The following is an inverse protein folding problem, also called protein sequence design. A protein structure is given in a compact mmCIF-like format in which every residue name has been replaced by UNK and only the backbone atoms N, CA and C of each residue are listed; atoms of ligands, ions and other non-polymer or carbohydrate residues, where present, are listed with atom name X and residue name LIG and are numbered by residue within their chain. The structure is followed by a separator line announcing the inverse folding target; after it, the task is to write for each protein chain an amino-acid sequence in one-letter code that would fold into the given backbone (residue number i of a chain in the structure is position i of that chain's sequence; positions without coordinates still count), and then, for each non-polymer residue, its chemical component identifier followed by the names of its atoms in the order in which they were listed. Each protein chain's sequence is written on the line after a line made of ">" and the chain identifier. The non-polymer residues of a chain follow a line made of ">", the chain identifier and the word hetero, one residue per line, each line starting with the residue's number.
data_IF_139541511015
#
_entry.id   IF_139541511015
#
_cell.length_a   1.000
_cell.length_b   1.000
_cell.length_c   1.000
_cell.angle_alpha   90.00
_cell.angle_beta   90.00
_cell.angle_gamma   90.00
#
_symmetry.space_group_name_H-M   'P 1'
#
loop_
_entity.id
_entity.type
_entity.pdbx_description
1 polymer ?
#
# COMPACT_ATOMS: atom_id res chain seq x y z
N UNK A 1 -18.68 13.67 -6.44
CA UNK A 1 -17.76 13.19 -5.76
C UNK A 1 -16.13 12.79 -6.65
N UNK A 2 -15.40 12.67 -5.58
CA UNK A 2 -13.64 12.43 -6.80
C UNK A 2 -12.96 11.33 -6.37
N UNK A 3 -12.20 10.56 -6.99
CA UNK A 3 -11.13 9.59 -6.64
C UNK A 3 -10.42 9.74 -5.16
N UNK A 4 -9.99 11.10 -5.56
CA UNK A 4 -9.48 11.67 -4.40
C UNK A 4 -10.23 11.32 -3.19
N UNK A 5 -11.37 11.66 -3.04
CA UNK A 5 -12.67 12.10 -1.83
C UNK A 5 -12.17 11.06 -1.50
N UNK A 6 -12.30 9.89 -2.61
CA UNK A 6 -12.97 8.05 -1.90
C UNK A 6 -11.73 7.74 -1.61
N UNK A 7 -10.53 8.47 -1.59
CA UNK A 7 -9.16 7.63 -1.22
C UNK A 7 -8.93 7.77 0.29
N UNK A 8 -9.49 9.61 0.10
CA UNK A 8 -8.97 10.38 1.36
C UNK A 8 -10.30 9.46 2.04
N UNK A 9 -11.47 9.42 2.28
CA UNK A 9 -12.55 8.79 3.09
C UNK A 9 -12.06 7.12 3.42
N UNK A 10 -11.35 6.30 2.11
CA UNK A 10 -10.81 4.97 2.69
C UNK A 10 -9.37 5.43 3.39
N UNK A 11 -8.94 6.29 3.63
CA UNK A 11 -7.66 6.26 4.32
C UNK A 11 -8.21 6.32 6.16
N UNK A 12 -9.21 6.87 6.25
CA UNK A 12 -9.97 7.46 7.95
C UNK A 12 -10.15 6.32 7.93
N UNK A 13 -11.34 5.45 6.96
CA UNK A 13 -11.80 4.04 7.76
C UNK A 13 -10.52 3.24 8.19
N UNK A 14 -9.31 3.13 7.01
CA UNK A 14 -8.10 1.96 7.52
C UNK A 14 -7.85 2.57 8.65
N UNK A 15 -7.17 3.74 8.93
CA UNK A 15 -6.80 4.06 10.42
C UNK A 15 -7.95 3.59 11.31
N UNK A 16 -9.08 3.53 11.44
CA UNK A 16 -10.21 3.70 12.45
C UNK A 16 -10.36 2.26 12.57
N UNK A 17 -10.51 1.63 11.81
CA UNK A 17 -10.56 0.11 11.63
C UNK A 17 -9.17 -0.86 12.20
N UNK A 18 -8.16 -0.25 12.13
CA UNK A 18 -6.71 -0.67 12.37
C UNK A 18 -6.62 -0.17 14.12
N UNK A 19 -7.22 0.88 14.43
CA UNK A 19 -6.82 1.25 15.75
C UNK A 19 -7.78 0.55 16.25
N UNK A 20 -8.95 0.63 15.92
CA UNK A 20 -9.97 -0.44 16.75
C UNK A 20 -9.68 -1.94 16.88
N UNK A 21 -9.26 -2.46 16.06
CA UNK A 21 -8.99 -3.74 15.99
C UNK A 21 -7.70 -4.20 17.23
N UNK A 22 -6.76 -3.20 17.34
CA UNK A 22 -5.46 -3.02 18.21
C UNK A 22 -6.32 -3.29 19.28
N UNK A 23 -7.00 -2.13 19.97
CA UNK A 23 -7.83 -1.91 20.96
C UNK A 23 -8.83 -2.80 21.46
N UNK A 24 -9.29 -3.76 20.75
CA UNK A 24 -9.62 -5.34 20.98
C UNK A 24 -8.97 -6.57 21.30
N UNK A 25 -7.42 -6.15 21.15
CA UNK A 25 -6.67 -7.48 21.12
C UNK A 25 -6.40 -8.22 19.86
N UNK A 26 -7.41 -7.73 19.13
CA UNK A 26 -7.41 -8.48 18.05
C UNK A 26 -6.45 -7.96 16.59
N UNK A 27 -6.15 -9.17 15.96
CA UNK A 27 -5.35 -8.40 14.55
C UNK A 27 -5.87 -9.02 13.64
N UNK A 28 -6.91 -7.68 12.91
CA UNK A 28 -7.12 -7.41 11.06
C UNK A 28 -6.43 -8.04 10.30
N UNK A 29 -6.69 -8.85 9.68
CA UNK A 29 -5.33 -9.09 8.54
C UNK A 29 -5.68 -8.08 7.52
N UNK A 30 -4.54 -7.89 6.89
CA UNK A 30 -4.19 -7.39 5.86
C UNK A 30 -5.00 -7.41 4.75
N UNK A 31 -4.97 -8.68 3.99
CA UNK A 31 -6.02 -9.34 3.24
C UNK A 31 -7.02 -8.99 3.10
N UNK A 32 -7.70 -8.60 4.57
CA UNK A 32 -9.41 -8.65 4.75
C UNK A 32 -9.11 -7.34 4.28
N UNK A 33 -8.83 -6.23 5.40
CA UNK A 33 -8.84 -4.99 4.73
C UNK A 33 -8.54 -4.23 3.38
N UNK A 34 -7.25 -4.75 3.19
CA UNK A 34 -7.40 -4.38 1.32
C UNK A 34 -8.58 -4.79 0.71
N UNK A 35 -9.01 -5.90 0.71
CA UNK A 35 -9.91 -6.75 0.09
C UNK A 35 -11.30 -5.86 0.05
N UNK A 36 -11.05 -5.42 1.17
CA UNK A 36 -12.85 -4.18 1.52
C UNK A 36 -12.47 -2.55 0.85
N UNK A 37 -10.93 -1.89 0.95
CA UNK A 37 -10.79 -0.87 0.30
C UNK A 37 -11.43 -0.86 -1.25
N UNK A 38 -10.36 -2.17 -1.52
CA UNK A 38 -10.42 -2.49 -2.92
C UNK A 38 -12.03 -2.60 -3.75
N UNK A 39 -12.60 -3.16 -3.14
CA UNK A 39 -14.34 -3.30 -3.56
C UNK A 39 -15.21 -2.14 -3.44
N UNK A 40 -14.73 -1.45 -2.45
CA UNK A 40 -15.40 0.32 -1.98
C UNK A 40 -15.16 1.09 -3.38
N UNK A 41 -13.68 1.11 -3.43
CA UNK A 41 -12.89 1.99 -4.22
C UNK A 41 -13.53 1.77 -5.64
N UNK A 42 -13.78 0.22 -6.63
CA UNK A 42 -14.00 -0.35 -7.80
C UNK A 42 -15.57 0.43 -7.57
N UNK A 43 -16.38 -0.35 -7.02
CA UNK A 43 -17.49 0.13 -6.52
C UNK A 43 -17.77 2.13 -6.90
N UNK A 44 -17.30 2.83 -5.83
CA UNK A 44 -16.85 4.24 -6.11
C UNK A 44 -16.75 4.17 -7.62
N UNK A 45 -15.70 3.80 -8.16
CA UNK A 45 -15.02 3.74 -9.31
C UNK A 45 -15.87 3.84 -10.57
N UNK A 46 -17.35 3.01 -10.42
CA UNK A 46 -18.09 2.54 -11.49
C UNK A 46 -19.25 3.25 -11.58
N UNK A 47 -19.48 3.58 -10.38
CA UNK A 47 -20.58 4.24 -9.97
C UNK A 47 -20.88 5.53 -10.43
N UNK A 48 -19.42 6.63 -10.36
CA UNK A 48 -18.94 7.85 -10.83
C UNK A 48 -18.21 8.04 -11.91
N UNK A 49 -17.87 6.88 -12.78
CA UNK A 49 -17.24 6.53 -14.00
C UNK A 49 -15.64 7.42 -13.45
N UNK A 50 -15.44 7.24 -12.78
CA UNK A 50 -13.86 7.28 -12.36
C UNK A 50 -12.59 7.29 -13.39
N UNK A 51 -13.08 5.87 -14.20
CA UNK A 51 -11.92 5.20 -14.83
C UNK A 51 -11.19 4.63 -14.15
N UNK A 52 -11.21 4.14 -13.07
CA UNK A 52 -10.14 3.67 -12.84
C UNK A 52 -10.14 1.97 -12.67
N UNK A 53 -9.40 1.38 -13.41
CA UNK A 53 -9.81 -0.32 -13.27
C UNK A 53 -8.99 -1.13 -12.05
N UNK A 54 -9.08 -1.38 -11.57
CA UNK A 54 -9.09 -2.46 -10.23
C UNK A 54 -8.87 -4.41 -10.59
N UNK A 55 -7.89 -4.87 -10.64
CA UNK A 55 -7.32 -6.18 -10.95
C UNK A 55 -6.92 -6.64 -9.57
N UNK A 56 -7.73 -7.54 -9.12
CA UNK A 56 -7.21 -8.65 -7.59
C UNK A 56 -7.51 -10.09 -8.53
N UNK A 57 -6.77 -10.57 -9.01
CA UNK A 57 -6.21 -12.05 -8.62
C UNK A 57 -6.65 -12.88 -7.62
N UNK A 58 -7.82 -13.74 -7.21
CA UNK A 58 -7.41 -14.16 -5.91
C UNK A 58 -5.64 -14.00 -5.35
N UNK A 59 -5.63 -13.29 -4.29
CA UNK A 59 -4.43 -12.46 -4.15
C UNK A 59 -3.11 -13.38 -4.16
N UNK A 60 -3.32 -14.47 -3.53
CA UNK A 60 -2.07 -15.10 -3.84
C UNK A 60 -1.45 -15.84 -5.04
N UNK A 61 -2.12 -15.55 -6.29
CA UNK A 61 -2.16 -15.76 -7.44
C UNK A 61 -0.65 -14.47 -7.95
N UNK A 62 -1.46 -13.52 -7.96
CA UNK A 62 -0.81 -11.87 -8.12
C UNK A 62 0.13 -11.80 -7.52
N UNK A 63 0.30 -12.12 -5.80
CA UNK A 63 1.32 -11.83 -5.48
C UNK A 63 2.42 -12.51 -5.42
N UNK A 64 2.58 -13.81 -5.96
CA UNK A 64 3.84 -14.89 -5.89
C UNK A 64 4.43 -14.72 -7.66
N UNK A 65 3.22 -13.90 -7.91
CA UNK A 65 3.85 -14.17 -9.89
C UNK A 65 4.23 -12.87 -10.16
N UNK A 66 3.98 -11.89 -9.43
CA UNK A 66 4.20 -10.44 -9.49
C UNK A 66 4.97 -9.83 -8.34
N UNK A 67 4.61 -9.75 -7.50
CA UNK A 67 4.89 -9.56 -5.93
C UNK A 67 4.26 -8.11 -5.41
N UNK A 68 2.72 -8.42 -6.10
CA UNK A 68 1.61 -6.99 -5.58
C UNK A 68 0.42 -7.45 -5.33
N UNK A 69 -0.44 -7.47 -4.42
CA UNK A 69 -1.85 -8.05 -3.92
C UNK A 69 -2.68 -7.17 -5.07
N UNK A 70 -2.43 -5.99 -5.75
CA UNK A 70 -3.25 -5.87 -6.78
C UNK A 70 -2.80 -4.75 -7.94
N UNK A 71 -3.52 -4.57 -8.88
CA UNK A 71 -3.15 -3.79 -9.76
C UNK A 71 -4.04 -2.52 -10.15
N UNK A 72 -3.56 -1.34 -10.62
CA UNK A 72 -4.84 -0.23 -10.55
C UNK A 72 -4.19 0.07 -12.23
N UNK A 73 -5.43 0.66 -12.68
CA UNK A 73 -5.26 1.20 -14.13
C UNK A 73 -5.63 2.71 -14.11
N UNK A 74 -5.51 3.68 -14.60
CA UNK A 74 -6.14 5.30 -15.34
C UNK A 74 -5.17 6.06 -15.87
N UNK A 75 -6.18 6.12 -16.34
CA UNK A 75 -5.26 7.24 -17.32
C UNK A 75 -4.07 7.24 -17.83
N UNK A 76 -4.08 5.64 -18.48
CA UNK A 76 -2.91 4.95 -19.32
C UNK A 76 -1.70 4.76 -18.42
N UNK A 77 -1.93 4.55 -17.00
CA UNK A 77 -0.55 4.50 -15.98
C UNK A 77 -1.08 2.96 -15.55
N UNK A 78 0.08 2.07 -15.63
CA UNK A 78 -0.82 1.06 -14.69
C UNK A 78 0.15 0.87 -13.17
N UNK A 79 -0.57 0.63 -11.87
CA UNK A 79 0.36 0.41 -10.67
C UNK A 79 0.14 -0.96 -10.36
N UNK A 80 1.37 -1.19 -10.09
CA UNK A 80 1.33 -2.62 -9.42
C UNK A 80 1.47 -2.36 -7.73
N UNK A 81 0.49 -2.73 -7.16
CA UNK A 81 0.51 -1.90 -5.49
C UNK A 81 0.55 -3.84 -4.72
N UNK A 82 1.13 -3.23 -3.66
CA UNK A 82 1.49 -3.82 -2.53
C UNK A 82 1.45 -2.89 -0.88
N UNK A 83 -0.32 -3.98 -0.53
CA UNK A 83 0.10 -3.19 1.03
C UNK A 83 0.17 -3.36 1.79
N UNK A 84 1.09 -3.29 3.00
CA UNK A 84 1.80 -3.63 4.06
C UNK A 84 0.79 -2.75 5.63
N UNK A 85 0.39 -3.24 6.00
CA UNK A 85 -0.21 -2.94 7.43
C UNK A 85 1.08 -2.69 8.84
N UNK A 86 0.70 -1.60 9.07
CA UNK A 86 1.49 -1.17 10.65
C UNK A 86 1.64 -2.51 11.77
N UNK A 87 2.64 -3.27 12.15
CA UNK A 87 2.42 -4.04 13.19
C UNK A 87 3.12 -3.01 14.54
N UNK A 88 1.56 -2.83 15.31
CA UNK A 88 1.61 -2.28 16.48
C UNK A 88 1.19 -2.67 17.59
N UNK A 89 2.13 -3.24 18.78
CA UNK A 89 0.88 -3.49 19.82
C UNK A 89 0.74 -2.16 20.76
N UNK A 90 -0.31 -2.34 21.69
CA UNK A 90 -0.41 -1.09 22.65
C UNK A 90 0.36 -0.88 23.48
N UNK A 91 1.13 0.00 23.98
CA UNK A 91 1.77 -0.01 24.83
C UNK A 91 3.00 -0.59 24.83
N UNK A 92 3.31 -1.16 23.68
CA UNK A 92 5.08 -1.26 23.24
C UNK A 92 4.93 0.10 22.10
N UNK A 93 6.44 0.52 22.41
CA UNK A 93 6.99 1.89 21.94
C UNK A 93 7.41 1.44 20.44
N UNK A 94 6.73 -0.02 20.14
CA UNK A 94 7.34 -0.44 18.70
C UNK A 94 5.91 -0.52 17.25
N UNK A 95 6.65 0.28 16.23
CA UNK A 95 6.42 0.20 15.06
C UNK A 95 6.63 0.00 14.07
N UNK A 96 6.46 -0.79 13.52
CA UNK A 96 6.97 -1.67 12.31
C UNK A 96 6.49 -2.24 11.13
N UNK A 97 6.38 -1.93 9.76
CA UNK A 97 6.12 -2.69 8.65
C UNK A 97 7.05 -3.76 8.47
N UNK A 98 6.64 -5.26 8.42
CA UNK A 98 7.54 -6.32 8.12
C UNK A 98 7.61 -6.53 6.42
N UNK A 99 8.50 -6.34 5.66
CA UNK A 99 8.71 -6.41 4.28
C UNK A 99 9.07 -7.64 3.47
N UNK A 100 8.79 -8.44 2.71
CA UNK A 100 9.03 -9.61 1.79
C UNK A 100 10.05 -9.10 1.24
N UNK A 101 11.44 -9.12 0.88
CA UNK A 101 12.67 -8.65 0.19
C UNK A 101 12.49 -9.34 -1.39
N UNK A 102 11.84 -10.62 -1.39
CA UNK A 102 11.63 -11.46 -2.33
C UNK A 102 10.07 -11.04 -3.26
N UNK A 103 9.22 -10.80 -2.87
CA UNK A 103 8.27 -10.23 -3.05
C UNK A 103 8.55 -8.91 -3.87
N UNK A 104 9.51 -7.67 -3.23
CA UNK A 104 9.76 -6.39 -3.39
C UNK A 104 10.58 -6.39 -4.51
N UNK A 105 11.97 -7.75 -4.78
CA UNK A 105 12.21 -7.37 -5.82
C UNK A 105 11.65 -8.00 -6.57
N UNK A 106 10.72 -8.90 -6.78
CA UNK A 106 9.66 -9.25 -8.14
C UNK A 106 9.26 -8.20 -8.58
N UNK A 107 8.31 -7.15 -7.62
CA UNK A 107 7.84 -6.05 -7.88
C UNK A 107 8.52 -5.05 -8.72
N UNK A 108 9.38 -4.66 -8.47
CA UNK A 108 10.37 -3.71 -9.15
C UNK A 108 10.71 -4.63 -10.64
N UNK A 109 10.95 -6.31 -10.85
CA UNK A 109 11.79 -6.33 -12.03
C UNK A 109 10.09 -6.95 -12.45
N UNK A 110 9.26 -6.80 -12.19
CA UNK A 110 7.93 -7.12 -13.30
C UNK A 110 7.69 -6.32 -13.63
N UNK A 111 7.52 -5.09 -13.23
CA UNK A 111 7.09 -3.61 -13.89
C UNK A 111 8.70 -2.71 -14.23
N UNK A 112 9.50 -3.53 -14.28
CA UNK A 112 10.46 -2.72 -15.14
C UNK A 112 10.96 -3.38 -16.68
N UNK A 113 10.06 -4.71 -16.48
CA UNK A 113 10.60 -5.44 -17.64
C UNK A 113 9.22 -5.89 -18.92
N UNK A 114 8.40 -4.78 -18.66
CA UNK A 114 7.34 -4.45 -19.47
C UNK A 114 6.27 -5.29 -19.58
N UNK A 115 6.27 -5.89 -18.47
CA UNK A 115 4.94 -7.55 -18.37
C UNK A 115 3.22 -7.00 -18.76
N UNK A 116 3.27 -5.99 -17.93
CA UNK A 116 1.99 -5.16 -17.50
C UNK A 116 1.39 -3.96 -18.88
N UNK A 117 2.19 -4.14 -20.09
CA UNK A 117 2.14 -2.97 -20.86
C UNK A 117 3.12 -2.69 -22.05
N UNK A 118 2.62 -1.80 -22.80
CA UNK A 118 3.87 -1.19 -23.25
C UNK A 118 4.31 0.28 -22.86
N UNK A 119 2.96 0.27 -21.79
CA UNK A 119 3.00 1.74 -21.05
C UNK A 119 3.85 1.97 -19.71
N UNK A 120 4.72 2.89 -19.48
CA UNK A 120 4.88 2.98 -17.94
C UNK A 120 4.55 2.23 -16.67
N UNK A 121 4.85 0.99 -16.51
CA UNK A 121 4.53 0.41 -15.16
C UNK A 121 4.77 0.78 -13.69
N UNK A 122 4.26 1.28 -12.73
CA UNK A 122 5.12 1.22 -11.25
C UNK A 122 4.95 0.49 -10.18
N UNK A 123 6.12 0.08 -9.46
CA UNK A 123 5.63 -0.90 -8.75
C UNK A 123 5.33 0.01 -7.06
N UNK A 124 4.69 -0.23 -6.22
CA UNK A 124 4.02 0.72 -5.03
C UNK A 124 3.78 -0.28 -4.12
N UNK A 125 4.29 0.49 -2.63
CA UNK A 125 3.25 0.03 -1.49
C UNK A 125 2.68 0.95 -1.13
N UNK A 126 1.49 0.39 -0.37
CA UNK A 126 0.91 1.14 0.55
C UNK A 126 0.82 0.94 2.03
N UNK A 127 1.04 1.45 2.43
CA UNK A 127 1.40 1.39 4.17
C UNK A 127 0.38 1.40 4.73
N UNK A 128 -0.40 0.93 5.64
CA UNK A 128 -1.61 0.88 6.43
C UNK A 128 -1.15 1.52 7.92
N UNK A 129 -2.27 2.14 8.51
CA UNK A 129 -1.45 3.19 9.33
C UNK A 129 -2.56 3.02 10.68
N UNK A 130 -2.24 2.90 11.84
CA UNK A 130 -2.71 3.18 12.84
C UNK A 130 -1.75 3.81 14.32
N UNK A 131 -2.26 4.86 15.16
CA UNK A 131 -1.68 5.18 15.99
C UNK A 131 -0.27 6.71 15.52
N UNK A 132 -0.02 6.73 14.45
CA UNK A 132 0.64 7.76 13.88
C UNK A 132 -0.52 8.73 13.86
N UNK A 133 0.57 10.07 14.80
CA UNK A 133 -0.19 11.88 14.73
C UNK A 133 -0.27 12.39 13.65
N UNK A 134 -1.70 12.61 13.19
CA UNK A 134 -1.97 13.90 11.96
C UNK A 134 -3.29 13.76 11.76
N UNK A 135 -3.60 14.54 10.63
CA UNK A 135 -4.71 14.45 9.89
C UNK A 135 -5.30 12.87 9.15
N UNK A 136 -5.89 11.69 9.73
CA UNK A 136 -6.00 10.63 9.44
C UNK A 136 -6.80 10.42 7.82
N UNK A 137 -7.24 11.43 6.73
CA UNK A 137 -7.23 11.26 5.76
C UNK A 137 -5.50 11.12 4.69
N UNK A 138 -4.56 12.10 5.23
CA UNK A 138 -3.30 12.03 5.01
C UNK A 138 -2.43 10.81 5.50
N UNK A 139 -2.45 10.46 6.81
CA UNK A 139 -1.52 9.07 7.31
C UNK A 139 -2.50 7.70 7.18
N UNK A 140 -3.74 7.59 6.96
CA UNK A 140 -4.09 6.89 6.94
C UNK A 140 -3.89 5.30 6.17
N UNK A 141 -3.75 5.75 5.00
CA UNK A 141 -2.63 5.31 3.87
C UNK A 141 -2.03 6.16 3.31
N UNK A 142 -1.10 6.04 3.73
CA UNK A 142 0.63 6.04 2.23
C UNK A 142 1.03 5.60 1.70
N UNK A 143 1.45 6.16 0.88
CA UNK A 143 2.11 5.60 -0.44
C UNK A 143 3.66 5.80 -0.99
N UNK A 144 4.24 4.68 -1.32
CA UNK A 144 5.82 5.00 -1.52
C UNK A 144 6.13 4.13 -2.73
N UNK A 145 7.04 4.90 -3.65
CA UNK A 145 7.68 3.57 -4.65
C UNK A 145 8.69 3.00 -4.13
N UNK A 146 8.42 1.47 -4.56
CA UNK A 146 9.21 0.11 -4.62
C UNK A 146 10.75 0.78 -4.41
N UNK A 147 10.89 1.24 -5.67
CA UNK A 147 12.42 1.47 -5.56
C UNK A 147 13.30 2.27 -4.81
N UNK A 148 12.28 2.94 -4.42
CA UNK A 148 12.42 4.05 -2.65
C UNK A 148 12.20 3.18 -1.59
N UNK A 149 12.15 2.18 -1.73
CA UNK A 149 11.46 1.37 -0.48
C UNK A 149 13.27 0.48 -0.27
N UNK A 150 13.34 0.07 -1.41
CA UNK A 150 14.57 -1.04 -1.35
C UNK A 150 15.52 0.16 -1.31
N UNK A 151 15.76 0.78 -1.78
CA UNK A 151 16.94 2.01 -1.25
C UNK A 151 17.18 2.37 0.36
N UNK A 152 16.14 2.22 0.97
CA UNK A 152 15.84 2.38 2.25
C UNK A 152 16.60 1.32 2.91
N UNK A 153 15.86 0.11 2.39
CA UNK A 153 16.39 -1.64 2.97
C UNK A 153 17.94 -2.06 3.00
N UNK A 154 18.59 -1.49 1.58
CA UNK A 154 20.09 -1.53 1.53
C UNK A 154 20.75 -0.46 1.95
N UNK A 155 20.22 0.78 2.77
CA UNK A 155 20.72 1.75 3.07
C UNK A 155 20.71 1.10 4.99
N UNK A 156 19.85 0.55 5.60
CA UNK A 156 20.10 -0.51 6.69
C UNK A 156 20.67 -1.38 6.65
N UNK A 157 20.88 -2.47 5.81
CA UNK A 157 21.90 -3.17 5.52
C UNK A 157 21.02 -4.49 5.83
N UNK A 158 19.77 -4.49 5.16
CA UNK A 158 18.22 -5.76 5.35
C UNK A 158 18.16 -6.19 4.13
N UNK A 159 18.67 -6.06 2.92
CA UNK A 159 18.77 -6.81 1.78
C UNK A 159 19.09 -7.78 1.57
N UNK A 160 19.74 -8.95 2.63
CA UNK A 160 19.70 -10.28 2.62
C UNK A 160 19.34 -10.81 3.35
N UNK A 161 18.22 -10.27 3.87
CA UNK A 161 17.36 -11.26 4.63
C UNK A 161 16.24 -11.95 4.02
N UNK A 162 15.38 -12.41 4.52
CA UNK A 162 14.08 -12.93 4.09
C UNK A 162 12.93 -11.93 4.12
N UNK A 163 12.93 -10.83 5.16
CA UNK A 163 12.26 -9.95 5.76
C UNK A 163 13.00 -8.52 6.09
N UNK A 164 12.66 -7.51 5.93
CA UNK A 164 13.21 -6.53 6.28
C UNK A 164 11.97 -5.77 7.45
N UNK A 165 12.25 -4.83 8.49
CA UNK A 165 11.67 -4.13 9.36
C UNK A 165 11.39 -2.68 8.54
N UNK A 166 10.86 -1.52 8.29
CA UNK A 166 10.49 -0.54 7.93
C UNK A 166 9.86 0.11 9.05
N UNK A 167 10.42 1.38 9.50
CA UNK A 167 9.69 2.10 10.48
C UNK A 167 8.58 3.16 9.47
N UNK A 168 7.67 3.82 10.51
CA UNK A 168 7.04 5.12 10.21
C UNK A 168 7.87 6.05 9.69
N UNK A 169 8.91 6.44 10.65
CA UNK A 169 9.89 7.73 10.41
C UNK A 169 10.44 7.45 9.24
N UNK A 170 10.98 6.07 8.54
CA UNK A 170 11.67 5.87 7.51
C UNK A 170 10.81 5.82 6.25
N UNK A 171 9.88 5.54 5.86
CA UNK A 171 9.33 5.74 5.07
C UNK A 171 8.26 7.07 4.57
N UNK A 172 8.56 8.06 5.49
CA UNK A 172 8.10 9.30 5.93
C UNK A 172 9.37 10.40 5.68
N UNK A 173 10.44 9.64 5.52
CA UNK A 173 11.90 10.77 5.47
C UNK A 173 12.10 10.26 4.02
N UNK A 174 11.81 9.18 3.52
CA UNK A 174 11.98 8.93 1.94
C UNK A 174 10.84 9.48 0.89
N UNK A 175 9.82 10.15 1.60
CA UNK A 175 9.16 10.83 0.85
C UNK A 175 7.77 9.91 0.79
N UNK A 176 7.37 9.23 1.61
CA UNK A 176 5.58 8.46 1.31
C UNK A 176 5.11 9.55 1.60
N UNK A 177 3.94 9.70 0.64
CA UNK A 177 2.85 10.48 0.59
C UNK A 177 1.74 9.78 0.44
N UNK A 178 0.55 10.94 0.91
CA UNK A 178 -1.06 10.23 1.14
C UNK A 178 -1.52 9.68 -0.03
N UNK A 179 -1.74 8.23 0.01
CA UNK A 179 -2.44 7.37 -1.35
C UNK A 179 -2.99 8.09 -2.32
N UNK A 180 -3.76 9.18 -2.02
CA UNK A 180 -4.65 9.94 -2.96
C UNK A 180 -3.91 11.42 -4.08
N UNK A 181 -3.09 10.84 -3.42
CA UNK A 181 -2.11 11.94 -3.84
C UNK A 181 -1.79 12.11 -5.56
N UNK A 182 -1.30 10.47 -5.62
CA UNK A 182 -1.11 10.28 -7.69
C UNK A 182 -2.38 10.14 -8.27
N UNK A 183 -3.91 10.19 -7.65
CA UNK A 183 -4.63 10.69 -8.41
C UNK A 183 -5.32 12.07 -8.29
N UNK A 184 -3.97 13.23 -7.85
CA UNK A 184 -4.54 14.87 -7.12
C UNK A 184 -4.28 15.68 -8.58
N UNK A 185 -3.86 15.14 -9.81
CA UNK A 185 -2.79 15.49 -10.96
C UNK A 185 -3.94 15.46 -12.36
#
# INVERSE_FOLDING_TARGET
>A
MTLVNVLKERSVWTYDVMAASSNMGEMIREDAITSVNLAFIQQQSNDNGFGLGTTSLQGAKLESEFGGDWIWNYAGYTMLVQAKKLDAIKGQDFYSYKIDIDQLRLAITSCSTGYFSEEKAGAYYVFYNSFLEGEKENIGCLMLKAEVLWKIICGSQQQEQKSAQVSPKQIETAGAEPWWKIFST
#
